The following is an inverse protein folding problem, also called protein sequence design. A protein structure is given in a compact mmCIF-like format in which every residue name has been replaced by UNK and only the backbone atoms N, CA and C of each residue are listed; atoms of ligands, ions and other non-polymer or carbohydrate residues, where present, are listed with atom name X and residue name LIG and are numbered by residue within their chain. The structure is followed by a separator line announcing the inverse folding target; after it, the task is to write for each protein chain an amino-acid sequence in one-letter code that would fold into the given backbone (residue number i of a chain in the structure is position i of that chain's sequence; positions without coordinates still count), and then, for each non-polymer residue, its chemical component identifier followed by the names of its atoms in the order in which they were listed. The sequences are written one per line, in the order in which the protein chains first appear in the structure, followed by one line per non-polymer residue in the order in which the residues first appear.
data_IF_322217864297
#
_entry.id   IF_322217864297
#
_cell.length_a   1.000
_cell.length_b   1.000
_cell.length_c   1.000
_cell.angle_alpha   90.00
_cell.angle_beta   90.00
_cell.angle_gamma   90.00
#
_symmetry.space_group_name_H-M   'P 1'
#
loop_
_entity.id
_entity.type
_entity.pdbx_description
1 polymer ?
#
# COMPACT_ATOMS: atom_id res chain seq x y z
N UNK A 1 12.96 -1.67 -24.45
CA UNK A 1 12.13 -1.97 -23.25
C UNK A 1 13.42 -1.87 -21.85
N UNK A 2 12.77 -1.99 -21.08
CA UNK A 2 13.63 -1.59 -19.15
C UNK A 2 13.74 -3.53 -19.42
N UNK A 3 15.24 -3.86 -19.60
CA UNK A 3 15.92 -5.06 -19.13
C UNK A 3 15.70 -5.31 -17.84
N UNK A 4 14.80 -5.17 -16.80
CA UNK A 4 14.49 -5.44 -15.33
C UNK A 4 13.51 -6.02 -15.16
N UNK A 5 13.92 -6.92 -14.05
CA UNK A 5 12.46 -7.75 -13.04
C UNK A 5 11.42 -6.57 -12.72
N UNK A 6 12.01 -5.67 -12.08
CA UNK A 6 11.74 -4.50 -11.26
C UNK A 6 10.22 -3.84 -12.14
N UNK A 7 9.95 -4.01 -13.50
CA UNK A 7 8.93 -3.47 -14.25
C UNK A 7 8.45 -4.39 -15.04
N UNK A 8 8.49 -5.71 -14.57
CA UNK A 8 7.74 -6.45 -14.90
C UNK A 8 5.70 -6.73 -14.75
N UNK A 9 5.41 -6.56 -13.13
CA UNK A 9 4.36 -6.43 -12.76
C UNK A 9 3.66 -5.04 -12.90
N UNK A 10 4.93 -4.19 -13.38
CA UNK A 10 3.75 -2.55 -14.42
C UNK A 10 3.43 -2.86 -15.75
N UNK A 11 4.65 -2.62 -16.77
CA UNK A 11 4.70 -2.89 -17.67
C UNK A 11 3.86 -3.98 -18.42
N UNK A 12 3.59 -5.03 -17.45
CA UNK A 12 2.98 -6.78 -17.84
C UNK A 12 4.17 -7.13 -19.73
N UNK A 13 3.47 -8.24 -20.13
CA UNK A 13 3.96 -8.67 -21.37
C UNK A 13 3.25 -8.50 -22.56
N UNK A 14 4.08 -8.19 -23.72
CA UNK A 14 3.09 -8.95 -24.82
C UNK A 14 4.30 -9.62 -25.77
N UNK A 15 2.94 -10.59 -25.85
CA UNK A 15 4.03 -11.86 -26.53
C UNK A 15 2.71 -12.21 -27.58
N UNK A 16 3.24 -12.60 -28.82
CA UNK A 16 2.09 -13.41 -29.99
C UNK A 16 1.46 -14.56 -29.67
N UNK A 17 2.20 -15.48 -28.45
CA UNK A 17 1.77 -16.54 -27.68
C UNK A 17 1.12 -16.97 -27.03
N UNK A 18 1.71 -15.75 -25.82
CA UNK A 18 0.72 -15.58 -24.35
C UNK A 18 0.10 -14.32 -24.21
N UNK A 19 -0.50 -13.70 -25.03
CA UNK A 19 -1.22 -12.50 -24.91
C UNK A 19 -0.56 -11.14 -24.49
N UNK A 20 -1.16 -10.26 -23.42
CA UNK A 20 -0.58 -9.47 -23.43
C UNK A 20 -1.42 -9.45 -21.74
N UNK A 21 -0.42 -8.52 -20.71
CA UNK A 21 -0.72 -8.33 -19.14
C UNK A 21 -0.58 -6.69 -19.21
N UNK A 22 -1.01 -6.79 -17.57
CA UNK A 22 -0.66 -4.77 -17.20
C UNK A 22 -1.05 -3.92 -18.04
N UNK A 23 -0.15 -3.15 -18.41
CA UNK A 23 -0.26 -2.01 -18.55
C UNK A 23 -0.06 -2.47 -20.31
N UNK A 24 0.95 -3.19 -21.04
CA UNK A 24 0.92 -3.84 -22.40
C UNK A 24 -0.88 -4.27 -23.01
N UNK A 25 -1.43 -4.79 -22.00
CA UNK A 25 -3.12 -4.77 -22.25
C UNK A 25 -4.07 -3.85 -22.22
N UNK A 26 -3.94 -3.07 -21.26
CA UNK A 26 -4.92 -2.37 -20.93
C UNK A 26 -4.69 -0.74 -21.53
N UNK A 27 -3.52 -0.89 -22.04
CA UNK A 27 -3.05 0.10 -23.03
C UNK A 27 -2.71 0.08 -24.03
N UNK A 28 -2.96 -1.19 -24.80
CA UNK A 28 -2.98 -1.92 -26.35
C UNK A 28 -3.45 -0.87 -27.17
N UNK A 29 -5.05 -0.51 -27.30
CA UNK A 29 -5.66 0.57 -28.08
C UNK A 29 -4.71 1.94 -28.64
N UNK A 30 -3.56 2.01 -27.77
CA UNK A 30 -3.32 3.64 -27.27
C UNK A 30 -1.77 2.96 -28.26
N UNK A 31 -1.37 2.15 -27.44
CA UNK A 31 0.10 1.51 -28.25
C UNK A 31 0.25 1.39 -29.20
N UNK A 32 -1.06 0.60 -30.03
CA UNK A 32 -0.79 0.48 -31.70
C UNK A 32 -2.25 1.46 -31.73
N UNK A 33 -2.28 2.39 -32.05
CA UNK A 33 -3.33 3.82 -32.80
C UNK A 33 -4.44 3.35 -32.64
N UNK A 34 -5.08 2.06 -32.41
CA UNK A 34 -6.88 1.76 -32.57
C UNK A 34 -7.59 2.56 -31.56
N UNK A 35 -7.56 3.51 -30.59
CA UNK A 35 -7.89 4.45 -29.63
C UNK A 35 -8.78 5.17 -30.27
N UNK A 36 -10.04 5.91 -29.92
CA UNK A 36 -10.53 6.60 -30.41
C UNK A 36 -9.89 8.22 -30.24
N UNK A 37 -8.97 8.33 -29.41
CA UNK A 37 -8.68 9.71 -28.99
C UNK A 37 -7.64 9.89 -29.99
N UNK A 38 -7.20 9.16 -31.03
CA UNK A 38 -6.60 9.49 -31.71
C UNK A 38 -6.61 9.53 -33.16
N UNK A 39 -8.11 9.20 -33.36
CA UNK A 39 -8.94 8.71 -35.09
C UNK A 39 -8.68 10.11 -35.87
N UNK A 40 -8.73 11.54 -35.11
CA UNK A 40 -8.29 12.62 -35.85
C UNK A 40 -6.89 12.51 -36.66
N UNK A 41 -5.93 12.16 -35.93
CA UNK A 41 -4.91 12.20 -36.47
C UNK A 41 -4.49 11.09 -37.19
N UNK A 42 -5.09 9.93 -36.72
CA UNK A 42 -4.49 8.61 -37.87
C UNK A 42 -5.81 8.99 -39.18
N UNK A 43 -6.67 9.25 -39.60
CA UNK A 43 -7.32 10.00 -40.39
C UNK A 43 -6.19 10.72 -41.54
N UNK A 44 -5.95 12.10 -40.57
CA UNK A 44 -5.17 12.98 -41.48
C UNK A 44 -3.80 12.59 -42.08
N UNK A 45 -3.53 11.00 -41.47
CA UNK A 45 -2.05 10.79 -41.79
C UNK A 45 -2.37 9.43 -42.56
N UNK A 46 -3.31 9.29 -43.03
CA UNK A 46 -4.13 8.62 -43.99
C UNK A 46 -4.67 9.21 -44.97
N UNK A 47 -4.80 10.18 -45.14
CA UNK A 47 -5.22 11.40 -46.44
C UNK A 47 -3.65 11.80 -46.84
N UNK A 48 -2.40 11.62 -46.09
CA UNK A 48 -1.20 11.88 -46.44
C UNK A 48 -0.50 10.47 -46.91
N UNK A 49 -1.18 9.64 -46.71
CA UNK A 49 -0.67 8.13 -47.29
C UNK A 49 0.43 7.62 -46.42
N UNK A 50 0.52 8.12 -44.88
CA UNK A 50 1.75 7.52 -43.95
C UNK A 50 0.57 6.87 -43.18
N UNK A 51 1.92 5.45 -42.46
CA UNK A 51 1.37 4.42 -41.88
C UNK A 51 0.61 5.09 -40.53
N UNK A 52 -0.05 4.04 -39.92
CA UNK A 52 -1.14 4.04 -39.07
C UNK A 52 0.17 4.13 -37.82
N UNK A 53 -0.10 5.07 -37.04
CA UNK A 53 1.51 5.03 -36.26
C UNK A 53 0.72 4.62 -34.32
N UNK A 54 1.55 4.93 -33.39
CA UNK A 54 0.65 4.25 -32.30
C UNK A 54 0.68 5.66 -31.07
N UNK A 55 0.53 5.72 -29.66
CA UNK A 55 0.84 6.38 -29.46
C UNK A 55 1.82 6.19 -28.07
N UNK A 56 2.39 7.18 -27.10
CA UNK A 56 3.23 7.10 -25.87
C UNK A 56 2.25 7.21 -25.12
N UNK A 57 2.56 6.34 -23.78
CA UNK A 57 2.05 5.79 -22.73
C UNK A 57 3.17 6.18 -21.51
N UNK A 58 3.15 7.51 -20.77
CA UNK A 58 3.68 7.77 -20.11
C UNK A 58 3.08 7.97 -18.60
N UNK A 59 4.27 7.12 -17.80
CA UNK A 59 3.89 7.03 -16.40
C UNK A 59 4.09 7.53 -15.53
N UNK A 60 3.47 7.06 -14.07
CA UNK A 60 3.87 8.44 -12.83
C UNK A 60 5.21 7.98 -12.99
N UNK A 61 5.80 6.63 -12.66
CA UNK A 61 6.70 6.04 -12.33
C UNK A 61 8.06 6.51 -12.22
N UNK A 62 8.75 6.44 -11.00
CA UNK A 62 10.43 7.67 -11.16
C UNK A 62 10.70 6.27 -11.75
N UNK A 63 12.14 5.76 -12.22
CA UNK A 63 12.78 4.64 -12.52
C UNK A 63 13.98 4.41 -11.38
N UNK A 64 14.38 5.05 -10.98
CA UNK A 64 15.41 5.14 -10.05
C UNK A 64 14.72 5.04 -8.88
N UNK A 65 13.38 5.45 -8.10
CA UNK A 65 13.07 4.99 -7.01
C UNK A 65 12.08 3.94 -7.18
N UNK A 66 11.17 3.03 -8.34
CA UNK A 66 10.85 1.72 -8.55
C UNK A 66 11.98 0.73 -8.29
N UNK A 67 13.35 0.97 -8.86
CA UNK A 67 14.53 0.13 -9.19
C UNK A 67 14.64 -0.04 -7.66
N UNK A 68 15.22 1.38 -6.26
CA UNK A 68 15.55 1.25 -5.44
C UNK A 68 14.32 0.29 -4.73
N UNK A 69 13.30 0.71 -4.72
CA UNK A 69 12.07 -0.37 -3.50
C UNK A 69 12.32 -1.73 -4.22
N UNK A 70 12.57 -2.25 -5.59
CA UNK A 70 12.45 -3.55 -5.96
C UNK A 70 13.90 -3.94 -5.35
N UNK A 71 14.93 -2.67 -5.37
CA UNK A 71 15.96 -3.95 -4.66
C UNK A 71 16.44 -4.38 -3.33
N UNK A 72 15.75 -3.04 -2.68
CA UNK A 72 14.92 -3.53 -1.10
C UNK A 72 14.23 -4.68 -0.80
N UNK A 73 13.56 -5.25 -1.59
CA UNK A 73 12.71 -6.36 -1.21
C UNK A 73 13.93 -7.92 -1.93
N UNK A 74 14.54 -7.59 -3.36
CA UNK A 74 15.44 -8.70 -4.12
C UNK A 74 16.87 -8.89 -3.28
N UNK A 75 17.35 -7.69 -2.58
CA UNK A 75 18.58 -8.39 -1.81
C UNK A 75 18.66 -8.89 -0.29
N UNK A 76 17.59 -9.15 0.22
CA UNK A 76 17.38 -9.93 1.22
C UNK A 76 16.57 -10.60 0.88
N UNK A 77 16.37 -11.51 -0.14
CA UNK A 77 15.30 -12.39 -0.83
C UNK A 77 13.99 -12.48 -0.17
N UNK A 78 13.64 -11.15 0.13
CA UNK A 78 11.81 -11.14 1.13
C UNK A 78 10.89 -11.01 -0.29
N UNK A 79 10.23 -12.02 -0.08
CA UNK A 79 8.73 -12.13 -0.32
C UNK A 79 7.83 -11.11 -0.48
N UNK A 80 7.20 -9.78 -1.22
CA UNK A 80 6.94 -8.95 -0.65
C UNK A 80 6.63 -7.77 -1.59
N UNK A 81 5.81 -6.61 -1.39
CA UNK A 81 5.70 -5.51 -1.76
C UNK A 81 5.78 -4.12 -1.61
N UNK A 82 6.43 -3.02 -2.53
CA UNK A 82 6.63 -2.14 -1.88
C UNK A 82 5.60 -0.84 -2.97
N UNK A 83 4.78 0.05 -2.36
CA UNK A 83 4.46 1.42 -3.18
C UNK A 83 4.83 2.68 -2.61
N UNK A 84 5.28 3.43 -3.66
CA UNK A 84 5.59 4.67 -2.81
C UNK A 84 4.43 5.40 -4.04
N UNK A 85 3.64 6.73 -3.53
CA UNK A 85 2.45 7.81 -4.00
C UNK A 85 2.97 9.17 -3.19
N UNK A 86 2.54 9.98 -4.13
CA UNK A 86 2.88 11.36 -4.05
C UNK A 86 1.45 11.79 -3.61
N UNK A 87 1.97 12.16 -2.18
CA UNK A 87 0.30 12.54 -1.06
C UNK A 87 -0.97 13.55 -2.13
N UNK A 88 -0.12 14.48 -2.16
CA UNK A 88 -0.59 16.03 -2.84
C UNK A 88 -1.83 15.62 -4.33
N UNK A 89 -1.20 14.52 -4.73
CA UNK A 89 -1.45 14.45 -6.67
C UNK A 89 -2.39 13.11 -6.54
N UNK A 90 -1.56 11.63 -5.69
CA UNK A 90 -2.13 10.64 -5.83
C UNK A 90 -1.01 10.02 -7.31
N UNK A 91 -0.09 10.55 -7.79
CA UNK A 91 0.75 9.67 -8.57
C UNK A 91 1.51 8.72 -7.68
N UNK A 92 1.67 7.64 -8.37
CA UNK A 92 2.33 6.53 -7.91
C UNK A 92 4.10 6.78 -8.77
N UNK A 93 4.44 7.00 -7.62
CA UNK A 93 5.88 7.07 -7.75
C UNK A 93 6.84 5.26 -8.41
N UNK A 94 6.28 4.41 -7.33
CA UNK A 94 6.97 3.33 -7.56
C UNK A 94 5.73 2.50 -6.61
N UNK A 95 5.41 1.06 -7.58
CA UNK A 95 5.07 -0.07 -6.89
C UNK A 95 5.42 -1.56 -7.36
N UNK A 96 6.61 -1.61 -6.10
CA UNK A 96 7.34 -2.99 -6.76
C UNK A 96 6.82 -3.99 -6.11
N UNK A 97 7.25 -5.26 -6.79
CA UNK A 97 6.37 -6.63 -6.32
C UNK A 97 7.84 -7.86 -6.10
N UNK A 98 7.78 -8.55 -5.08
CA UNK A 98 9.06 -9.87 -5.32
C UNK A 98 8.02 -10.63 -4.84
N UNK A 99 8.28 -12.19 -5.66
CA UNK A 99 8.85 -12.28 -6.59
C UNK A 99 8.61 -11.19 -7.76
N UNK A 100 9.83 -10.83 -8.45
CA UNK A 100 8.89 -10.37 -9.87
C UNK A 100 9.68 -10.92 -11.28
N UNK A 101 9.29 -10.70 -12.31
CA UNK A 101 10.13 -11.46 -14.09
C UNK A 101 10.26 -10.31 -14.39
N UNK A 102 11.09 -10.73 -15.72
CA UNK A 102 11.61 -9.74 -16.51
C UNK A 102 10.59 -10.32 -17.71
N UNK A 103 9.48 -8.81 -18.65
CA UNK A 103 8.84 -9.66 -19.48
C UNK A 103 9.80 -10.00 -20.72
N UNK A 104 11.23 -9.44 -20.89
CA UNK A 104 11.95 -9.43 -22.39
C UNK A 104 11.97 -11.02 -22.20
N UNK A 105 12.21 -11.83 -21.18
CA UNK A 105 12.64 -13.48 -21.05
C UNK A 105 11.20 -13.71 -21.51
N UNK A 106 9.78 -13.12 -21.98
CA UNK A 106 8.99 -14.05 -22.15
C UNK A 106 8.94 -13.81 -23.96
N UNK A 107 10.02 -13.46 -24.86
CA UNK A 107 10.23 -13.13 -26.17
C UNK A 107 11.52 -13.95 -26.96
N UNK A 108 11.25 -14.43 -27.90
CA UNK A 108 12.53 -15.09 -28.70
C UNK A 108 12.40 -16.90 -28.33
N UNK A 109 12.96 -17.17 -28.46
CA UNK A 109 13.10 -19.22 -28.74
C UNK A 109 12.56 -19.64 -27.42
N UNK A 110 13.13 -19.07 -26.05
CA UNK A 110 12.80 -19.79 -25.14
C UNK A 110 11.88 -19.34 -23.87
N UNK A 111 11.08 -18.69 -24.85
CA UNK A 111 9.76 -17.81 -24.06
C UNK A 111 8.99 -18.91 -23.54
N UNK A 112 8.45 -20.14 -24.52
CA UNK A 112 7.59 -21.03 -23.57
C UNK A 112 8.14 -22.05 -22.40
N UNK A 113 9.26 -21.81 -22.04
CA UNK A 113 9.71 -22.79 -21.06
C UNK A 113 9.94 -21.48 -19.86
N UNK A 114 10.20 -20.67 -20.01
CA UNK A 114 10.25 -19.32 -19.44
C UNK A 114 8.79 -19.12 -18.82
N UNK A 115 8.00 -19.44 -19.55
CA UNK A 115 6.81 -18.94 -19.06
C UNK A 115 6.15 -20.42 -17.97
N UNK A 116 6.14 -21.78 -18.86
CA UNK A 116 5.63 -22.83 -17.67
C UNK A 116 6.69 -22.19 -16.18
N UNK A 117 8.36 -22.15 -16.89
CA UNK A 117 8.56 -21.55 -15.37
C UNK A 117 8.04 -21.10 -14.22
N UNK A 118 7.64 -19.56 -15.03
CA UNK A 118 7.09 -18.31 -13.94
C UNK A 118 6.21 -18.65 -13.53
N UNK A 119 5.03 -19.83 -14.11
CA UNK A 119 3.62 -20.46 -13.34
C UNK A 119 4.17 -21.38 -12.52
N UNK A 120 4.81 -21.98 -12.69
CA UNK A 120 5.34 -23.24 -11.36
C UNK A 120 5.52 -22.77 -10.38
N UNK A 121 6.37 -21.32 -10.18
CA UNK A 121 7.10 -21.12 -9.92
C UNK A 121 6.60 -20.28 -8.21
N UNK A 122 7.03 -20.67 -6.80
CA UNK A 122 6.32 -20.01 -5.52
C UNK A 122 6.44 -19.23 -5.79
N UNK A 123 5.66 -18.35 -5.18
CA UNK A 123 5.59 -16.98 -4.75
C UNK A 123 4.80 -15.93 -6.00
N UNK A 124 4.02 -16.92 -7.17
CA UNK A 124 3.31 -16.35 -8.43
C UNK A 124 4.16 -15.22 -9.43
N UNK A 125 5.16 -14.57 -9.38
CA UNK A 125 6.35 -13.87 -10.18
C UNK A 125 5.48 -13.11 -11.30
N UNK A 126 4.12 -13.76 -11.85
CA UNK A 126 3.19 -13.17 -12.76
C UNK A 126 2.02 -12.24 -12.25
N UNK A 127 2.10 -11.94 -11.25
CA UNK A 127 0.92 -11.51 -10.28
C UNK A 127 1.87 -10.38 -9.75
N UNK A 128 0.84 -9.19 -9.98
CA UNK A 128 1.02 -8.11 -9.06
C UNK A 128 1.07 -7.91 -8.11
N UNK A 129 1.70 -7.92 -6.80
CA UNK A 129 1.11 -8.16 -5.78
C UNK A 129 1.07 -7.51 -4.91
N UNK A 130 1.81 -6.34 -5.70
CA UNK A 130 1.36 -4.39 -5.03
C UNK A 130 0.25 -3.97 -5.11
N UNK A 131 -0.59 -4.51 -6.05
CA UNK A 131 -1.79 -3.88 -6.22
C UNK A 131 -2.54 -5.11 -5.83
N UNK A 132 -2.75 -6.00 -6.40
CA UNK A 132 -3.71 -7.15 -6.27
C UNK A 132 -3.61 -7.94 -5.12
N UNK A 133 -2.60 -8.26 -4.57
CA UNK A 133 -2.40 -9.20 -3.39
C UNK A 133 -3.06 -8.55 -1.72
N UNK A 134 -4.17 -9.25 -1.36
CA UNK A 134 -4.69 -8.71 -0.13
C UNK A 134 -4.45 -9.22 0.87
N UNK A 135 -3.53 -8.55 1.75
CA UNK A 135 -3.37 -9.03 2.93
C UNK A 135 -3.81 -8.49 4.40
N UNK A 136 -3.81 -9.38 5.53
CA UNK A 136 -4.09 -8.70 6.76
C UNK A 136 -2.92 -7.37 7.42
N UNK A 137 -3.61 -6.71 7.20
CA UNK A 137 -3.05 -5.09 7.67
C UNK A 137 -1.76 -5.43 8.94
N UNK A 138 -2.94 -6.35 9.85
CA UNK A 138 -2.53 -6.10 11.34
C UNK A 138 -2.29 -4.60 12.02
N UNK A 139 -1.58 -4.27 12.94
CA UNK A 139 -1.38 -2.69 13.54
C UNK A 139 -1.64 -1.28 12.43
N UNK A 140 -1.16 -1.48 11.22
CA UNK A 140 -1.48 -0.06 10.49
C UNK A 140 -2.49 0.28 10.55
N UNK A 141 -3.74 -0.84 10.55
CA UNK A 141 -5.10 -0.22 10.52
C UNK A 141 -5.44 0.73 11.49
N UNK A 142 -4.90 0.92 13.04
CA UNK A 142 -5.25 1.28 14.29
C UNK A 142 -4.74 2.82 13.61
N UNK A 143 -4.20 3.02 12.60
CA UNK A 143 -4.44 4.69 11.80
C UNK A 143 -5.76 4.87 11.43
N UNK A 144 -6.50 4.05 11.11
CA UNK A 144 -7.97 4.26 10.75
C UNK A 144 -8.98 4.23 12.11
N UNK A 145 -8.59 3.03 12.69
CA UNK A 145 -9.47 3.15 14.15
C UNK A 145 -9.30 4.52 15.06
N UNK A 146 -7.75 5.16 15.20
CA UNK A 146 -7.34 6.12 15.83
C UNK A 146 -7.69 7.82 14.79
N UNK A 147 -8.35 7.30 13.73
CA UNK A 147 -8.83 8.45 13.17
C UNK A 147 -10.58 8.54 13.49
N UNK A 148 -11.25 7.38 13.76
CA UNK A 148 -12.34 7.32 14.26
C UNK A 148 -12.34 7.69 15.97
N UNK A 149 -11.39 7.50 16.47
CA UNK A 149 -11.62 8.16 17.95
C UNK A 149 -11.23 9.35 18.17
N UNK A 150 -10.39 9.84 17.09
CA UNK A 150 -9.93 11.31 17.38
C UNK A 150 -11.53 12.06 17.02
N UNK A 151 -12.23 11.32 16.04
CA UNK A 151 -13.80 12.42 15.59
C UNK A 151 -14.79 12.05 16.73
N UNK A 152 -14.65 10.88 17.30
CA UNK A 152 -15.65 10.59 18.73
C UNK A 152 -15.21 10.86 20.20
N UNK A 153 -14.74 11.85 20.02
CA UNK A 153 -14.04 12.31 21.32
C UNK A 153 -13.14 11.80 22.62
N UNK A 154 -12.04 11.12 21.65
CA UNK A 154 -10.92 10.39 22.13
C UNK A 154 -9.82 11.92 21.66
N UNK A 155 -8.86 11.80 22.96
CA UNK A 155 -7.50 12.91 21.95
C UNK A 155 -6.13 12.09 22.73
N UNK A 156 -4.93 12.66 22.74
CA UNK A 156 -3.66 11.61 22.63
C UNK A 156 -3.63 11.29 23.89
N UNK A 157 -4.66 12.43 24.71
CA UNK A 157 -4.26 12.14 26.94
C UNK A 157 -5.56 11.13 27.00
N UNK A 158 -6.47 10.65 26.15
CA UNK A 158 -7.19 10.05 26.23
C UNK A 158 -6.66 8.66 27.24
N UNK A 159 -7.10 8.37 28.05
CA UNK A 159 -6.74 7.05 28.80
C UNK A 159 -7.74 6.18 28.84
N UNK A 160 -6.57 4.79 28.36
CA UNK A 160 -7.25 3.54 28.06
C UNK A 160 -6.32 2.70 28.48
N UNK A 161 -6.69 1.14 28.61
CA UNK A 161 -6.23 0.12 29.39
C UNK A 161 -4.89 -0.27 28.68
N UNK A 162 -3.95 -0.31 29.50
CA UNK A 162 -2.38 -1.14 29.22
C UNK A 162 -2.05 -2.40 29.62
N UNK A 163 -3.56 -2.94 29.98
CA UNK A 163 -3.19 -4.45 30.62
C UNK A 163 -3.43 -5.24 29.95
N UNK A 164 -2.10 -6.12 29.89
CA UNK A 164 -1.58 -7.28 29.15
C UNK A 164 -2.95 -8.09 28.51
N UNK A 165 -3.90 -8.35 28.68
CA UNK A 165 -5.29 -8.74 28.33
C UNK A 165 -6.34 -8.35 28.50
N UNK A 166 -7.26 -8.86 27.36
CA UNK A 166 -8.46 -8.10 27.32
C UNK A 166 -9.41 -9.50 26.77
N UNK A 167 -10.91 -9.19 27.53
CA UNK A 167 -11.43 -10.06 26.97
C UNK A 167 -12.09 -9.35 25.78
N UNK A 168 -12.42 -9.79 24.57
CA UNK A 168 -13.24 -9.53 23.69
C UNK A 168 -14.99 -9.74 24.11
N UNK A 169 -15.46 -8.14 23.44
CA UNK A 169 -16.81 -7.67 23.92
C UNK A 169 -17.91 -9.17 23.46
N UNK A 170 -18.95 -9.96 24.69
CA UNK A 170 -19.51 -10.32 24.40
C UNK A 170 -18.93 -11.87 24.20
N UNK A 171 -17.95 -11.82 24.51
CA UNK A 171 -17.23 -13.98 24.50
C UNK A 171 -16.47 -14.03 25.73
N UNK A 172 -15.93 -14.90 25.52
CA UNK A 172 -14.75 -15.56 27.03
C UNK A 172 -13.58 -15.67 26.18
N UNK A 173 -13.52 -14.97 25.30
CA UNK A 173 -12.13 -15.30 23.84
C UNK A 173 -11.65 -14.07 24.69
N UNK A 174 -10.32 -14.13 25.18
CA UNK A 174 -9.10 -13.33 25.51
C UNK A 174 -8.04 -13.05 24.50
N UNK A 175 -7.92 -12.01 24.48
CA UNK A 175 -7.01 -11.19 23.34
C UNK A 175 -6.07 -10.10 24.29
N UNK A 176 -4.53 -10.61 23.75
CA UNK A 176 -3.47 -9.84 24.44
C UNK A 176 -2.50 -9.19 23.63
N UNK A 177 -1.54 -8.15 24.16
CA UNK A 177 -0.73 -8.18 23.58
C UNK A 177 0.12 -8.56 23.27
N UNK A 178 1.69 -8.09 22.50
CA UNK A 178 2.72 -8.65 21.80
C UNK A 178 3.26 -9.29 23.18
N UNK A 179 3.92 -10.31 22.90
CA UNK A 179 4.50 -11.10 24.29
C UNK A 179 3.92 -10.97 25.48
N UNK A 180 2.09 -11.09 25.51
CA UNK A 180 1.81 -10.67 26.55
C UNK A 180 2.06 -9.98 27.70
N UNK A 181 2.31 -8.50 27.19
CA UNK A 181 2.71 -7.66 27.99
C UNK A 181 2.17 -6.17 28.52
N UNK A 182 2.09 -5.57 29.37
CA UNK A 182 1.52 -4.68 29.44
C UNK A 182 2.46 -3.56 28.67
N UNK A 183 1.15 -2.97 28.55
CA UNK A 183 1.29 -1.49 27.38
C UNK A 183 2.10 -0.55 28.44
N UNK A 184 3.41 -0.43 28.05
CA UNK A 184 4.63 0.39 28.74
C UNK A 184 4.85 -0.08 29.85
N UNK A 185 4.14 -1.36 30.54
CA UNK A 185 4.25 -2.10 32.13
C UNK A 185 3.33 -1.34 32.58
N UNK A 186 2.04 -0.63 32.06
CA UNK A 186 0.91 -0.17 33.01
C UNK A 186 -0.45 -0.66 32.56
N UNK A 187 -0.90 -0.05 33.89
CA UNK A 187 -2.48 -0.78 33.43
C UNK A 187 -3.33 0.50 32.86
N UNK A 188 -3.06 1.23 33.03
CA UNK A 188 -3.88 2.16 32.01
C UNK A 188 -2.07 3.41 31.47
N UNK A 189 -2.76 3.48 30.21
CA UNK A 189 -1.75 4.63 29.20
C UNK A 189 -2.98 4.90 28.28
N UNK A 190 -1.60 6.15 28.23
CA UNK A 190 -2.30 7.23 27.00
C UNK A 190 -2.63 6.82 25.76
N UNK A 191 -3.76 7.23 24.74
CA UNK A 191 -3.89 6.98 23.67
C UNK A 191 -2.38 7.53 23.05
N UNK A 192 -1.77 8.14 23.29
CA UNK A 192 -0.56 8.33 22.65
C UNK A 192 0.18 7.34 22.65
N UNK A 193 0.41 6.85 23.72
CA UNK A 193 1.12 5.66 24.27
C UNK A 193 0.97 4.40 23.90
N UNK A 194 -0.48 4.48 23.61
CA UNK A 194 -0.96 3.11 22.58
C UNK A 194 -1.32 2.86 21.60
N UNK A 195 -1.00 4.34 20.55
CA UNK A 195 -0.59 4.05 19.74
C UNK A 195 0.81 3.89 19.04
N UNK A 196 1.91 4.79 19.73
CA UNK A 196 2.93 4.48 19.47
C UNK A 196 3.46 3.07 19.76
N UNK A 197 3.26 2.39 21.17
CA UNK A 197 3.88 1.07 21.42
C UNK A 197 3.10 0.14 20.74
N UNK A 198 1.96 0.55 19.96
CA UNK A 198 0.93 -0.06 19.58
C UNK A 198 0.32 -1.58 20.41
N UNK A 199 -0.64 -0.91 21.10
CA UNK A 199 -1.25 -2.05 22.15
C UNK A 199 -2.21 -2.66 21.85
N UNK A 200 -2.39 -3.67 21.92
CA UNK A 200 -3.53 -4.31 21.14
C UNK A 200 -5.15 -4.05 21.99
N UNK A 201 -4.88 -4.52 23.25
CA UNK A 201 -5.93 -4.29 24.16
C UNK A 201 -6.68 -2.90 24.80
N UNK A 202 -5.65 -1.74 24.59
CA UNK A 202 -6.43 -0.63 24.04
C UNK A 202 -6.97 0.08 23.10
N UNK A 203 -6.91 -0.48 22.25
CA UNK A 203 -7.58 -0.30 20.63
C UNK A 203 -9.04 -1.43 20.48
N UNK A 204 -8.52 -2.35 21.33
CA UNK A 204 -10.09 -2.96 21.52
C UNK A 204 -11.35 -2.09 22.52
N UNK A 205 -10.60 -1.72 23.62
CA UNK A 205 -11.35 -1.13 24.04
C UNK A 205 -12.00 0.65 24.00
N UNK A 206 -10.96 0.93 22.78
CA UNK A 206 -11.40 1.64 22.27
C UNK A 206 -12.89 1.74 21.12
N UNK A 207 -12.61 0.30 20.92
CA UNK A 207 -13.48 0.22 19.43
C UNK A 207 -14.92 -0.37 19.82
N UNK A 208 -14.95 -0.59 21.56
CA UNK A 208 -15.78 -1.00 22.36
C UNK A 208 -16.73 0.54 22.25
N UNK A 209 -16.33 1.48 22.48
CA UNK A 209 -17.08 2.65 22.34
C UNK A 209 -17.38 3.35 20.52
N UNK A 210 -16.40 3.49 19.98
CA UNK A 210 -17.13 3.55 18.78
C UNK A 210 -17.72 2.70 18.32
N UNK A 211 -17.81 1.56 17.96
CA UNK A 211 -18.76 0.87 17.57
C UNK A 211 -18.39 0.02 15.90
N UNK A 212 -19.27 -0.42 15.71
CA UNK A 212 -19.22 -0.95 13.73
C UNK A 212 -18.87 -0.04 12.65
N UNK A 213 -20.51 0.74 13.02
CA UNK A 213 -20.10 1.60 12.42
C UNK A 213 -19.58 3.00 11.67
N UNK A 214 -19.00 3.68 12.96
CA UNK A 214 -17.59 4.44 13.07
C UNK A 214 -16.37 3.97 12.28
N UNK A 215 -16.35 2.94 12.61
CA UNK A 215 -15.18 1.70 12.04
C UNK A 215 -15.01 1.91 10.27
N UNK A 216 -16.35 1.21 9.81
CA UNK A 216 -17.14 0.89 8.55
C UNK A 216 -17.10 2.56 7.76
N UNK A 217 -17.35 3.59 8.03
CA UNK A 217 -17.31 4.75 7.69
C UNK A 217 -16.18 5.49 7.35
N UNK A 218 -14.83 5.12 8.79
CA UNK A 218 -13.54 5.41 8.76
C UNK A 218 -12.85 4.53 7.58
N UNK A 219 -13.40 3.18 7.47
CA UNK A 219 -12.13 2.05 7.22
C UNK A 219 -12.44 2.87 5.45
N UNK A 220 -14.02 2.85 5.11
CA UNK A 220 -14.51 3.39 3.49
C UNK A 220 -14.05 4.78 3.27
N UNK A 221 -13.89 5.97 4.19
CA UNK A 221 -13.38 7.23 4.04
C UNK A 221 -11.74 7.12 3.64
N UNK A 222 -11.14 5.93 4.09
CA UNK A 222 -9.37 6.04 3.82
C UNK A 222 -9.03 4.82 2.62
N UNK A 223 -10.14 4.33 1.79
CA UNK A 223 -10.46 3.47 0.79
C UNK A 223 -10.62 1.58 1.07
N UNK A 224 -10.67 1.40 1.98
CA UNK A 224 -10.97 0.28 2.50
C UNK A 224 -12.09 -0.22 1.77
N UNK A 225 -11.66 -1.63 0.82
CA UNK A 225 -12.98 -1.86 0.01
C UNK A 225 -13.30 -1.06 -1.47
N UNK A 226 -12.24 -0.37 -1.72
CA UNK A 226 -12.25 0.66 -2.92
C UNK A 226 -10.84 -0.06 -3.97
N UNK A 227 -11.43 -0.55 -5.36
CA UNK A 227 -10.48 -0.95 -5.88
C UNK A 227 -10.28 0.45 -6.92
N UNK A 228 -9.22 0.39 -7.37
CA UNK A 228 -8.29 1.48 -8.20
C UNK A 228 -8.40 1.30 -9.98
N UNK A 229 -9.00 1.59 -10.32
CA UNK A 229 -8.22 1.80 -12.30
C UNK A 229 -6.99 2.68 -12.49
N UNK A 230 -6.06 1.53 -12.32
CA UNK A 230 -4.67 2.35 -12.49
C UNK A 230 -4.00 1.89 -14.08
N UNK A 231 -4.73 0.34 -14.44
CA UNK A 231 -4.58 -0.03 -15.83
C UNK A 231 -3.43 -1.45 -15.57
N UNK A 232 -3.29 -1.58 -14.33
CA UNK A 232 -2.84 -2.58 -13.98
C UNK A 232 -3.51 -3.40 -12.62
N UNK A 233 -3.45 -4.85 -12.92
CA UNK A 233 -4.19 -5.18 -11.50
C UNK A 233 -4.16 -4.78 -10.45
N UNK A 234 -4.95 -4.92 -9.78
CA UNK A 234 -5.39 -4.52 -8.41
C UNK A 234 -7.11 -5.14 -7.84
N UNK A 235 -6.59 -5.01 -6.64
CA UNK A 235 -8.00 -5.00 -5.65
C UNK A 235 -8.30 -4.22 -4.63
N UNK A 236 -9.50 -4.41 -4.47
CA UNK A 236 -10.47 -3.96 -3.60
C UNK A 236 -9.86 -3.71 -1.71
N UNK A 237 -9.75 -5.02 -1.38
CA UNK A 237 -9.55 -5.33 -0.02
C UNK A 237 -10.78 -5.51 0.97
N UNK A 238 -11.00 -5.52 1.81
CA UNK A 238 -12.38 -5.84 2.48
C UNK A 238 -12.04 -5.21 4.10
N UNK A 239 -12.82 -4.76 4.72
CA UNK A 239 -12.86 -4.43 6.14
C UNK A 239 -13.88 -5.79 7.16
N UNK A 240 -14.30 -7.01 5.82
CA UNK A 240 -15.17 -7.91 6.29
C UNK A 240 -16.63 -7.94 6.97
N UNK A 241 -17.41 -8.53 7.34
CA UNK A 241 -18.54 -7.95 8.37
C UNK A 241 -17.93 -8.12 9.54
N UNK A 242 -18.93 -7.12 10.10
CA UNK A 242 -18.73 -6.85 12.01
C UNK A 242 -20.39 -7.45 12.52
N UNK A 243 -20.54 -8.12 12.65
CA UNK A 243 -21.61 -8.69 13.26
C UNK A 243 -21.82 -8.50 14.86
N UNK A 244 -20.45 -8.32 15.54
CA UNK A 244 -20.90 -8.34 17.21
C UNK A 244 -19.51 -7.04 17.36
N UNK A 245 -19.66 -7.32 18.40
CA UNK A 245 -18.22 -6.62 19.26
C UNK A 245 -17.19 -7.23 19.01
N UNK A 246 -16.90 -8.29 19.40
CA UNK A 246 -15.60 -9.07 19.12
C UNK A 246 -14.88 -9.14 17.56
N UNK A 247 -16.09 -9.03 16.56
CA UNK A 247 -15.59 -8.64 15.42
C UNK A 247 -14.98 -7.72 15.42
N UNK A 248 -15.70 -6.41 15.75
CA UNK A 248 -15.41 -5.18 15.89
C UNK A 248 -14.30 -5.09 16.60
N UNK A 249 -13.89 -5.31 17.17
CA UNK A 249 -12.69 -5.95 18.20
C UNK A 249 -11.45 -5.93 17.28
N UNK A 250 -11.64 -6.90 16.88
CA UNK A 250 -10.50 -7.45 15.93
C UNK A 250 -9.93 -7.16 14.71
N UNK A 251 -11.16 -6.41 14.34
CA UNK A 251 -11.14 -5.87 12.75
C UNK A 251 -10.24 -4.21 13.00
N UNK A 252 -10.99 -3.73 14.21
CA UNK A 252 -10.14 -2.22 15.06
C UNK A 252 -8.65 -2.83 14.65
N UNK A 253 -7.97 -3.69 15.07
CA UNK A 253 -6.51 -3.85 14.96
C UNK A 253 -6.15 -4.67 13.91
N UNK A 254 -7.08 -4.54 12.79
CA UNK A 254 -6.74 -4.86 11.61
C UNK A 254 -6.41 -6.42 11.38
N UNK A 255 -7.20 -7.20 11.94
CA UNK A 255 -6.98 -8.34 11.88
C UNK A 255 -8.96 -9.43 11.49
N UNK A 256 -8.85 -10.76 11.95
CA UNK A 256 -9.62 -11.52 11.27
C UNK A 256 -9.87 -11.28 9.69
N UNK A 257 -11.12 -10.79 9.42
CA UNK A 257 -11.56 -10.70 7.89
C UNK A 257 -10.76 -9.15 7.10
N UNK A 258 -9.95 -8.53 7.81
CA UNK A 258 -9.72 -7.13 7.49
C UNK A 258 -8.67 -7.66 6.54
N UNK A 259 -8.59 -7.08 5.16
CA UNK A 259 -7.13 -6.99 3.87
C UNK A 259 -7.01 -6.18 3.08
N UNK A 260 -6.01 -5.73 2.91
CA UNK A 260 -5.24 -4.15 2.61
C UNK A 260 -3.96 -4.76 1.72
N UNK A 261 -4.71 -4.42 0.29
CA UNK A 261 -3.26 -3.60 -0.61
C UNK A 261 -1.99 -3.42 0.08
N UNK A 262 -0.69 -3.40 -0.17
CA UNK A 262 0.58 -2.28 -0.36
C UNK A 262 0.36 -0.67 -0.80
N UNK A 263 -0.60 -1.03 -2.30
CA UNK A 263 -1.45 0.26 -2.84
C UNK A 263 -1.91 1.12 -1.77
N UNK A 264 -3.21 0.45 -1.29
CA UNK A 264 -4.05 0.94 -0.18
C UNK A 264 -3.22 1.37 1.44
N UNK A 265 -2.63 0.44 1.78
CA UNK A 265 -1.39 0.78 2.77
C UNK A 265 -0.99 1.95 2.42
N UNK A 266 -0.05 2.64 0.95
CA UNK A 266 0.41 3.84 0.73
C UNK A 266 -0.59 4.90 0.64
N UNK A 267 -1.94 4.57 0.06
CA UNK A 267 -3.07 5.77 0.11
C UNK A 267 -3.51 5.68 1.48
N UNK A 268 -3.56 5.12 2.42
CA UNK A 268 -3.84 5.23 3.52
C UNK A 268 -2.58 6.26 4.33
N UNK A 269 -1.42 5.87 4.10
CA UNK A 269 -0.20 7.12 4.61
C UNK A 269 -0.54 8.62 3.96
N UNK A 270 -0.29 8.18 2.67
CA UNK A 270 -0.92 9.59 1.79
C UNK A 270 -1.67 10.56 2.13
N UNK A 271 -2.81 9.82 2.87
CA UNK A 271 -4.16 10.85 3.48
C UNK A 271 -3.76 11.32 4.45
N UNK A 272 -3.18 10.92 5.44
CA UNK A 272 -3.10 11.30 6.69
C UNK A 272 -1.98 12.78 6.16
N UNK A 273 -0.59 12.48 5.19
CA UNK A 273 0.17 13.13 4.65
C UNK A 273 -0.22 14.34 4.20
N UNK A 274 -1.27 14.12 3.43
CA UNK A 274 -2.13 15.21 2.73
C UNK A 274 -3.57 16.16 3.26
N UNK A 275 -3.43 16.03 4.85
CA UNK A 275 -4.14 16.74 5.70
C UNK A 275 -5.33 15.76 5.62
N UNK A 276 -5.91 14.85 5.81
CA UNK A 276 -6.72 13.93 5.78
C UNK A 276 -7.41 13.81 3.83
N UNK A 277 -7.10 14.47 3.00
CA UNK A 277 -7.47 14.52 1.74
C UNK A 277 -6.86 13.12 1.39
N UNK A 278 -7.84 12.11 0.39
CA UNK A 278 -7.97 11.00 0.30
C UNK A 278 -7.46 11.59 -1.49
N UNK A 279 -6.07 11.52 -2.31
CA UNK A 279 -6.23 11.19 -3.91
C UNK A 279 -6.42 10.19 -4.41
N UNK A 280 -7.09 9.99 -5.56
CA UNK A 280 -7.32 9.26 -6.20
C UNK A 280 -6.30 8.83 -7.03
N UNK A 281 -5.62 7.76 -6.60
CA UNK A 281 -4.65 7.25 -7.02
C UNK A 281 -4.40 7.12 -8.94
N UNK A 282 -3.11 7.48 -9.35
CA UNK A 282 -3.07 6.93 -10.90
C UNK A 282 -1.60 6.69 -11.38
N UNK A 283 -2.08 6.13 -12.02
CA UNK A 283 -0.22 5.58 -13.27
C UNK A 283 0.47 5.91 -14.33
N UNK A 284 -1.12 6.07 -15.47
CA UNK A 284 -0.76 6.76 -16.38
C UNK A 284 -0.81 8.44 -16.58
N UNK A 285 0.50 8.99 -16.50
CA UNK A 285 0.55 10.46 -16.64
C UNK A 285 -0.14 11.61 -17.87
N UNK A 286 0.55 10.60 -19.05
CA UNK A 286 -0.17 11.39 -20.10
C UNK A 286 0.25 10.24 -21.18
N UNK A 287 -0.73 10.69 -22.40
CA UNK A 287 -0.44 10.16 -23.61
C UNK A 287 0.06 11.32 -24.48
N UNK A 288 1.16 10.69 -25.12
CA UNK A 288 1.61 11.80 -26.49
C UNK A 288 1.59 10.59 -27.86
N UNK A 289 0.80 11.76 -28.96
CA UNK A 289 1.10 11.29 -30.20
C UNK A 289 2.87 10.68 -30.82
N UNK A 290 3.35 10.10 -31.88
CA UNK A 290 3.46 9.71 -32.31
C UNK A 290 4.92 11.21 -32.68
N UNK A 291 4.50 12.22 -32.51
CA UNK A 291 5.30 13.54 -32.74
C UNK A 291 5.22 14.09 -31.03
N UNK A 292 4.91 13.25 -29.78
CA UNK A 292 5.46 13.76 -28.37
C UNK A 292 3.92 15.39 -28.04
N UNK A 293 3.20 15.74 -29.28
CA UNK A 293 2.42 16.25 -28.49
C UNK A 293 1.22 16.07 -27.81
N UNK A 294 0.75 15.84 -26.56
CA UNK A 294 -0.43 15.63 -25.66
C UNK A 294 -1.64 15.21 -26.32
N UNK A 295 -2.05 13.87 -26.16
CA UNK A 295 -2.86 13.62 -26.82
C UNK A 295 -4.16 13.56 -25.52
N UNK A 296 -3.44 13.39 -24.21
CA UNK A 296 -4.28 13.06 -23.02
C UNK A 296 -3.25 13.78 -21.97
N UNK A 297 -3.84 14.07 -20.82
CA UNK A 297 -2.94 14.48 -19.32
C UNK A 297 -3.78 14.17 -18.36
N UNK A 298 -3.15 13.09 -17.55
CA UNK A 298 -4.24 12.95 -15.99
C UNK A 298 -4.11 14.10 -15.16
N UNK A 299 -4.99 14.15 -14.32
CA UNK A 299 -5.35 15.68 -13.59
C UNK A 299 -5.42 14.83 -12.14
N UNK A 300 -4.86 15.38 -11.45
CA UNK A 300 -5.17 14.77 -10.01
C UNK A 300 -6.54 15.08 -9.43
N UNK A 301 -7.08 14.43 -8.96
CA UNK A 301 -8.71 14.21 -8.29
C UNK A 301 -8.57 14.00 -7.33
N UNK A 302 -9.48 14.54 -6.18
CA UNK A 302 -9.78 14.23 -4.97
C UNK A 302 -11.15 13.07 -4.74
N UNK A 303 -10.55 12.10 -4.21
CA UNK A 303 -11.22 11.19 -3.76
C UNK A 303 -12.28 11.13 -2.76
N UNK A 304 -11.82 11.42 -2.06
CA UNK A 304 -12.77 12.00 -0.36
C UNK A 304 -11.98 12.78 0.68
N UNK A 305 -12.62 13.23 1.95
CA UNK A 305 -11.94 14.29 2.99
C UNK A 305 -11.83 13.29 3.40
N UNK A 306 -11.26 12.36 4.12
CA UNK A 306 -10.90 10.79 5.04
C UNK A 306 -11.55 11.79 6.78
N UNK A 307 -10.59 12.68 6.77
CA UNK A 307 -10.28 13.59 8.16
C UNK A 307 -10.36 14.82 7.89
N UNK A 308 -10.69 15.96 8.63
CA UNK A 308 -10.45 17.16 8.81
C UNK A 308 -8.64 17.09 8.82
N UNK A 309 -8.07 18.43 8.46
CA UNK A 309 -6.57 18.62 8.69
C UNK A 309 -6.28 18.64 9.96
N UNK A 310 -6.84 19.23 11.08
CA UNK A 310 -6.69 18.75 12.71
C UNK A 310 -6.21 17.45 13.44
N UNK A 311 -7.04 16.45 12.81
CA UNK A 311 -7.52 15.06 12.76
C UNK A 311 -5.68 14.24 12.27
N UNK A 312 -6.11 14.95 10.98
CA UNK A 312 -4.78 14.67 10.32
C UNK A 312 -3.49 15.04 10.82
N UNK A 313 -2.97 16.12 11.60
CA UNK A 313 -1.91 16.90 12.28
C UNK A 313 -2.02 16.16 13.04
N UNK A 314 -3.13 15.58 14.02
CA UNK A 314 -2.91 14.40 15.18
C UNK A 314 -1.97 13.38 15.17
N UNK A 315 -2.95 12.95 13.85
CA UNK A 315 -2.60 11.33 13.85
C UNK A 315 -1.05 11.77 13.16
N UNK A 316 -0.58 12.96 12.63
CA UNK A 316 0.67 12.60 12.27
C UNK A 316 1.68 12.81 13.43
N UNK A 317 1.09 13.61 14.26
CA UNK A 317 2.13 13.78 15.79
C UNK A 317 2.42 11.85 16.21
N UNK A 318 1.01 11.34 16.14
CA UNK A 318 1.15 9.98 16.70
C UNK A 318 2.06 9.40 16.10
N UNK A 319 2.06 9.01 14.45
CA UNK A 319 2.65 8.35 13.92
C UNK A 319 4.25 8.93 14.08
N UNK A 320 4.74 9.93 14.51
CA UNK A 320 6.37 10.20 14.94
C UNK A 320 6.45 9.61 16.33
N UNK A 321 5.37 9.96 16.76
CA UNK A 321 5.66 9.24 18.25
C UNK A 321 5.98 7.49 18.02
N UNK A 322 5.22 7.04 17.18
CA UNK A 322 5.46 5.49 16.59
C UNK A 322 6.52 5.23 15.87
N UNK A 323 7.26 6.09 15.09
CA UNK A 323 8.59 6.19 14.31
C UNK A 323 9.42 5.99 15.58
N UNK A 324 9.86 7.04 16.06
CA UNK A 324 10.28 6.96 17.10
C UNK A 324 10.66 5.76 18.02
N UNK A 325 9.23 5.14 18.51
CA UNK A 325 9.38 4.00 19.04
C UNK A 325 9.42 2.83 18.58
N UNK A 326 9.44 2.56 17.06
CA UNK A 326 10.05 1.84 16.17
C UNK A 326 11.44 1.45 16.26
N UNK A 327 11.67 -0.06 15.78
CA UNK A 327 12.73 -0.71 15.69
C UNK A 327 13.91 -0.03 14.59
N UNK A 328 14.93 0.13 14.85
CA UNK A 328 15.81 1.04 13.35
C UNK A 328 15.68 2.59 13.68
N UNK A 329 14.96 2.70 14.37
CA UNK A 329 15.13 4.52 14.40
C UNK A 329 16.14 5.01 14.31
N UNK A 330 16.26 5.83 13.53
CA UNK A 330 17.83 6.41 13.51
C UNK A 330 17.90 8.15 13.36
N UNK A 331 16.99 8.51 14.16
CA UNK A 331 16.29 10.27 14.04
C UNK A 331 16.10 10.87 13.10
N UNK A 332 15.45 10.05 11.95
CA UNK A 332 14.72 10.95 10.65
C UNK A 332 13.84 11.02 11.28
N UNK A 333 13.12 12.36 10.51
CA UNK A 333 12.01 12.96 10.45
C UNK A 333 10.78 12.05 9.72
N UNK A 334 10.49 11.42 9.57
CA UNK A 334 9.48 10.38 9.06
C UNK A 334 8.19 10.01 10.37
N UNK A 335 7.01 10.28 9.74
CA UNK A 335 5.81 9.57 10.45
C UNK A 335 5.28 8.34 9.64
N UNK A 336 5.23 7.46 10.95
CA UNK A 336 5.09 5.98 10.98
C UNK A 336 4.38 5.13 11.28
N UNK A 337 3.85 3.93 10.77
CA UNK A 337 3.46 2.97 11.81
C UNK A 337 3.55 1.46 11.45
N UNK A 338 3.92 1.26 12.23
CA UNK A 338 3.76 -0.69 11.84
C UNK A 338 2.84 -1.06 11.99
N UNK A 339 3.20 -2.43 11.31
CA UNK A 339 2.50 -4.18 11.55
C UNK A 339 2.62 -5.15 11.63
N UNK A 340 2.11 -5.91 12.34
CA UNK A 340 2.58 -7.26 12.56
C UNK A 340 1.10 -8.11 12.45
N UNK A 341 0.91 -8.76 11.14
CA UNK A 341 -0.21 -9.33 11.05
C UNK A 341 0.02 -10.74 11.30
N UNK A 342 -0.54 -11.82 12.44
CA UNK A 342 -0.71 -13.35 12.32
C UNK A 342 -2.10 -13.63 11.24
N UNK A 343 -1.55 -14.61 10.43
CA UNK A 343 -2.80 -15.23 9.93
C UNK A 343 -2.37 -16.91 10.05
N UNK A 344 -2.32 -17.06 10.64
CA UNK A 344 -2.76 -18.78 11.41
C UNK A 344 -2.02 -19.07 12.71
N UNK A 345 -1.96 -20.46 13.38
CA UNK A 345 -1.36 -20.68 14.56
C UNK A 345 -0.28 -21.46 13.76
N UNK A 346 1.63 -20.82 14.39
CA UNK A 346 2.40 -21.40 13.71
C UNK A 346 3.02 -21.22 12.60
N UNK A 347 2.47 -19.71 12.20
CA UNK A 347 2.77 -19.06 10.86
C UNK A 347 3.55 -17.90 11.22
N UNK A 348 4.64 -17.85 10.57
CA UNK A 348 5.61 -16.16 10.57
C UNK A 348 4.33 -15.31 10.20
N UNK A 349 4.83 -14.04 10.82
CA UNK A 349 3.24 -13.36 10.21
C UNK A 349 3.81 -12.27 9.39
N UNK A 350 2.88 -11.30 8.32
CA UNK A 350 2.94 -10.72 7.52
C UNK A 350 3.34 -9.70 8.76
N UNK A 351 4.34 -8.84 8.16
CA UNK A 351 4.81 -7.34 8.64
C UNK A 351 4.85 -6.06 7.56
N UNK A 352 4.80 -5.43 8.61
CA UNK A 352 3.74 -3.76 7.38
C UNK A 352 4.95 -2.60 7.92
N UNK A 353 4.84 -1.72 7.31
CA UNK A 353 5.24 -0.41 7.55
C UNK A 353 4.74 0.36 6.58
N UNK A 354 3.93 1.52 7.21
CA UNK A 354 3.65 2.33 6.38
C UNK A 354 4.28 3.78 7.04
N UNK A 355 4.31 4.87 5.91
CA UNK A 355 5.20 5.73 6.37
C UNK A 355 4.78 6.67 5.24
N UNK A 356 5.26 8.60 5.73
CA UNK A 356 5.32 9.31 4.95
C UNK A 356 6.40 10.00 5.52
N UNK A 357 7.19 10.83 4.51
CA UNK A 357 7.78 12.18 4.93
C UNK A 357 7.15 13.47 4.43
N UNK A 358 7.44 14.32 5.61
CA UNK A 358 6.13 15.77 5.50
C UNK A 358 6.92 16.27 4.56
N UNK A 359 8.40 16.75 4.36
CA UNK A 359 8.84 17.84 3.63
C UNK A 359 8.96 17.29 2.17
N UNK A 360 8.91 16.06 1.72
CA UNK A 360 9.22 15.56 0.50
C UNK A 360 8.02 14.87 -0.09
N UNK A 361 7.04 15.27 0.30
CA UNK A 361 5.46 15.04 -0.81
C UNK A 361 5.77 13.50 -1.12
N UNK A 362 6.37 12.09 -0.09
CA UNK A 362 6.32 11.12 -0.26
C UNK A 362 5.48 10.08 0.49
N UNK A 363 4.53 9.41 0.47
CA UNK A 363 4.35 8.07 1.09
C UNK A 363 4.76 6.74 0.90
N UNK A 364 4.35 5.94 1.68
CA UNK A 364 4.82 4.60 1.15
C UNK A 364 4.39 3.50 2.22
N UNK A 365 3.86 2.62 1.51
CA UNK A 365 3.27 1.02 1.90
C UNK A 365 3.83 -0.05 1.77
N UNK A 366 4.57 -0.83 2.58
CA UNK A 366 5.72 -1.96 2.27
C UNK A 366 4.64 -2.94 3.39
N UNK A 367 4.82 -4.55 2.28
CA UNK A 367 4.81 -5.70 3.51
C UNK A 367 5.70 -6.24 2.77
N UNK A 368 6.66 -7.44 3.70
CA UNK A 368 6.83 -8.43 3.48
C UNK A 368 6.52 -9.72 3.94
N UNK A 369 5.78 -11.05 3.68
CA UNK A 369 5.34 -12.04 3.53
C UNK A 369 6.57 -12.77 4.75
N UNK A 370 5.27 -13.74 5.63
CA UNK A 370 5.62 -14.68 6.23
C UNK A 370 7.16 -14.15 7.18
N UNK A 371 7.30 -13.10 7.71
CA UNK A 371 8.47 -12.50 8.70
C UNK A 371 9.79 -12.83 7.56
N UNK A 372 9.46 -12.84 6.47
CA UNK A 372 10.91 -13.04 5.67
C UNK A 372 11.81 -13.49 6.58
N UNK A 373 13.15 -13.19 6.56
CA UNK A 373 14.32 -13.88 7.26
C UNK A 373 14.29 -14.05 8.66
N UNK A 374 13.76 -13.11 9.25
CA UNK A 374 12.77 -13.75 10.82
C UNK A 374 11.95 -14.40 11.19
N UNK A 375 11.35 -15.24 10.63
CA UNK A 375 10.04 -16.02 10.54
C UNK A 375 9.67 -15.23 11.74
N UNK A 376 9.34 -16.38 12.66
CA UNK A 376 8.31 -15.88 13.85
C UNK A 376 8.40 -14.74 14.33
N UNK A 377 9.56 -14.76 14.72
CA UNK A 377 10.49 -13.46 15.65
C UNK A 377 10.37 -11.95 14.94
N UNK A 378 9.73 -11.79 13.37
CA UNK A 378 9.77 -11.09 12.46
C UNK A 378 8.64 -9.83 13.21
N UNK A 379 9.12 -8.47 12.97
CA UNK A 379 8.30 -7.31 13.12
C UNK A 379 8.08 -6.15 12.05
N UNK A 380 7.30 -5.48 12.03
CA UNK A 380 7.05 -4.64 10.66
C UNK A 380 8.50 -3.56 11.13
N UNK A 381 8.93 -3.10 12.12
CA UNK A 381 9.98 -2.38 12.18
C UNK A 381 11.36 -2.93 12.19
N UNK A 382 11.55 -4.18 12.07
CA UNK A 382 12.61 -4.86 11.90
C UNK A 382 13.20 -5.11 10.53
N UNK A 383 12.27 -5.40 9.80
CA UNK A 383 11.93 -6.15 8.30
C UNK A 383 11.11 -5.31 7.46
N UNK A 384 10.01 -4.65 7.47
CA UNK A 384 9.64 -3.73 6.65
C UNK A 384 9.83 -2.42 6.47
N UNK A 385 9.86 -1.88 7.90
CA UNK A 385 10.83 -0.01 8.55
C UNK A 385 12.21 -0.09 7.46
N UNK A 386 13.09 -0.69 7.25
CA UNK A 386 14.44 -0.59 7.08
C UNK A 386 14.03 -0.65 5.19
N UNK A 387 13.14 -1.18 5.11
CA UNK A 387 12.60 -0.85 3.73
C UNK A 387 11.84 0.38 3.17
N UNK A 388 10.97 0.68 3.65
CA UNK A 388 10.38 2.02 3.70
C UNK A 388 10.81 3.09 3.80
N UNK A 389 12.30 3.25 4.86
CA UNK A 389 13.25 4.50 5.32
C UNK A 389 13.82 4.24 4.40
N UNK A 390 14.43 3.85 3.34
CA UNK A 390 15.36 3.73 2.39
C UNK A 390 14.72 4.14 1.15
N UNK A 391 12.79 3.68 0.95
CA UNK A 391 12.32 4.35 -0.48
C UNK A 391 12.56 5.76 -0.09
N UNK A 392 11.51 6.43 1.08
CA UNK A 392 11.87 7.15 1.41
C UNK A 392 13.07 8.45 1.53
N UNK A 393 14.18 8.06 1.59
CA UNK A 393 15.52 8.51 1.35
C UNK A 393 15.70 8.41 0.32
N UNK A 394 15.42 7.39 -0.78
CA UNK A 394 15.78 7.61 -1.98
C UNK A 394 15.05 8.03 -3.06
N UNK A 395 14.06 8.56 -2.14
CA UNK A 395 13.41 10.23 -3.34
C UNK A 395 13.85 11.76 -3.25
N UNK A 396 14.28 12.34 -4.39
CA UNK A 396 14.66 13.33 -4.15
C UNK A 396 13.70 14.51 -5.00
N UNK A 397 12.53 14.13 -5.25
CA UNK A 397 11.36 15.04 -4.90
C UNK A 397 11.23 15.62 -6.46
N UNK A 398 10.45 15.87 -7.21
CA UNK A 398 10.02 16.48 -8.48
C UNK A 398 11.10 17.61 -8.89
N UNK A 399 11.58 17.61 -9.87
CA UNK A 399 12.78 18.70 -10.15
C UNK A 399 12.10 19.63 -10.95
#
# INVERSE_FOLDING_TARGET
PIDSPAFGNLTGYLSTQFGASELESSQNDILNGTDDSLMKQNWLDALADKPKQGANVEVTIDPALQQAAYDQLVGPGYEGSAVAIQPSTGKILAMASNPGYNPNDLMGDSAEDTWANLQEQEGQPLVNHAGAETLPPGSIFKIITTAAGLNNGFDPSSTLTGSNVITLPDTVTELTNYANQKCNGQDAVTLQTAFALSCNTAFVEMSEQLGADELRKYAKAFGVGENYDLGVSTSAGTLGDLPDGAATAQSAIGQRDVTMTALQAAVMAGTVANKGTRMQPYLVNRITDAQMKDVRTTKPKKADQAVNEETAATLTDLMYASERSSAGYDGNGFASKTGTAEHGEGLAPHVWYVAFDPERDIAVGVVVKNGGNLGESATGGKVSGPIGRAILRAYQGEQ
#
